data_IF_624527729086
#
_entry.id   IF_624527729086
#
_cell.length_a   1.000
_cell.length_b   1.000
_cell.length_c   1.000
_cell.angle_alpha   90.00
_cell.angle_beta   90.00
_cell.angle_gamma   90.00
#
_symmetry.space_group_name_H-M   'P 1'
#
loop_
_entity.id
_entity.type
_entity.pdbx_description
1 polymer ?
#
# COMPACT_ATOMS: atom_id res chain seq x y z
N UNK A 1 -6.54 9.29 24.73
CA UNK A 1 -6.69 7.81 23.45
C UNK A 1 -5.70 7.18 24.65
N UNK A 2 -5.70 6.03 25.18
CA UNK A 2 -4.58 5.00 25.74
C UNK A 2 -4.06 4.12 24.97
N UNK A 3 -3.13 3.72 25.65
CA UNK A 3 -2.03 2.79 24.49
C UNK A 3 -3.24 1.35 24.21
N UNK A 4 -2.63 0.85 23.05
CA UNK A 4 -3.83 -0.03 22.45
C UNK A 4 -2.88 -1.47 22.52
N UNK A 5 -3.36 -2.64 22.36
CA UNK A 5 -2.42 -3.90 22.13
C UNK A 5 -2.28 -3.73 20.78
N UNK A 6 -0.63 -4.37 20.79
CA UNK A 6 -0.52 -4.72 19.35
C UNK A 6 -1.31 -6.00 18.64
N UNK A 7 -1.96 -5.48 17.46
CA UNK A 7 -2.96 -6.46 16.43
C UNK A 7 -2.23 -7.27 15.77
N UNK A 8 -0.81 -6.86 15.22
CA UNK A 8 -0.18 -7.87 14.43
C UNK A 8 0.75 -7.39 13.69
N UNK A 9 1.69 -7.74 12.62
CA UNK A 9 2.72 -7.05 11.72
C UNK A 9 3.11 -7.98 10.32
N UNK A 10 3.56 -7.68 9.81
CA UNK A 10 4.18 -8.65 9.07
C UNK A 10 5.62 -8.11 8.38
N UNK A 11 6.46 -8.64 8.49
CA UNK A 11 7.86 -8.56 7.13
C UNK A 11 7.56 -7.61 5.74
N UNK A 12 7.95 -6.80 5.54
CA UNK A 12 7.64 -6.12 4.39
C UNK A 12 8.85 -6.59 3.15
N UNK A 13 8.68 -7.50 1.97
CA UNK A 13 8.81 -8.32 1.02
C UNK A 13 8.62 -7.21 -0.29
N UNK A 14 7.83 -6.28 0.11
CA UNK A 14 7.07 -5.57 -1.56
C UNK A 14 8.51 -5.02 -1.67
N UNK A 15 8.53 -4.62 -3.50
CA UNK A 15 9.00 -4.05 -3.73
C UNK A 15 8.51 -1.94 -4.13
N UNK A 16 7.21 -2.63 -4.04
CA UNK A 16 6.57 -0.80 -4.00
C UNK A 16 7.37 0.20 -3.05
N UNK A 17 7.30 0.03 -1.79
CA UNK A 17 8.11 0.63 -0.93
C UNK A 17 9.64 0.18 -0.42
N UNK A 18 10.75 0.76 -1.21
CA UNK A 18 12.18 -0.12 -1.14
C UNK A 18 12.25 0.29 0.23
N UNK A 19 12.44 1.16 0.93
CA UNK A 19 12.29 1.62 2.30
C UNK A 19 12.77 0.86 3.07
N UNK A 20 11.17 0.27 3.57
CA UNK A 20 10.53 -0.82 4.11
C UNK A 20 11.06 -2.67 4.31
N UNK A 21 11.83 -2.37 3.11
CA UNK A 21 12.36 -3.78 1.99
C UNK A 21 12.89 -4.58 3.47
N UNK A 22 12.58 -5.41 4.04
CA UNK A 22 13.22 -6.42 5.32
C UNK A 22 12.81 -5.77 6.39
N UNK A 23 12.01 -4.66 6.91
CA UNK A 23 11.10 -4.50 8.35
C UNK A 23 10.82 -5.07 8.51
N UNK A 24 9.77 -5.62 9.85
CA UNK A 24 8.78 -5.66 10.28
C UNK A 24 7.95 -4.78 10.96
N UNK A 25 6.78 -4.56 10.29
CA UNK A 25 6.56 -3.40 10.05
C UNK A 25 4.74 -3.70 10.55
N UNK A 26 4.44 -3.33 12.20
CA UNK A 26 3.33 -3.45 12.99
C UNK A 26 2.49 -1.98 13.60
N UNK A 27 1.67 -2.34 14.60
CA UNK A 27 0.66 -1.02 14.65
C UNK A 27 -0.11 -1.91 16.08
N UNK A 28 -0.59 -0.84 16.68
CA UNK A 28 -1.87 -1.22 17.48
C UNK A 28 -3.39 -1.30 17.33
N UNK A 29 -3.99 -1.66 17.85
CA UNK A 29 -5.80 -1.66 17.39
C UNK A 29 -6.02 -0.86 17.06
N UNK A 30 -5.98 0.82 17.45
CA UNK A 30 -5.99 2.13 17.54
C UNK A 30 -5.44 3.10 16.05
N UNK A 31 -4.73 2.22 15.61
CA UNK A 31 -4.26 2.95 14.74
C UNK A 31 -3.32 4.17 14.73
N UNK A 32 -3.16 4.05 16.39
CA UNK A 32 -2.61 5.13 16.77
C UNK A 32 -1.33 5.53 16.85
N UNK A 33 -0.57 4.40 16.37
CA UNK A 33 1.03 4.27 16.36
C UNK A 33 1.06 3.25 15.50
N UNK A 34 1.97 3.07 14.61
CA UNK A 34 2.94 2.25 13.47
C UNK A 34 4.48 2.23 13.92
N UNK A 35 5.09 0.87 14.25
CA UNK A 35 6.24 0.83 13.84
C UNK A 35 7.34 0.22 13.14
N UNK A 36 8.30 -0.36 12.91
CA UNK A 36 9.15 -0.87 12.21
C UNK A 36 10.38 -1.36 12.74
N UNK A 37 10.46 -2.68 13.02
CA UNK A 37 11.38 -3.57 13.49
C UNK A 37 12.47 -3.48 12.16
N UNK A 38 13.88 -3.19 13.29
CA UNK A 38 15.37 -3.50 12.12
C UNK A 38 15.73 -4.32 13.00
N UNK A 39 15.81 -5.39 12.15
CA UNK A 39 17.20 -6.35 12.88
C UNK A 39 18.71 -6.16 12.53
N UNK A 40 19.65 -6.14 13.49
CA UNK A 40 20.93 -5.87 12.97
C UNK A 40 21.71 -6.65 13.70
N UNK A 41 22.49 -7.49 13.44
CA UNK A 41 22.90 -7.60 12.03
C UNK A 41 21.53 -8.74 11.34
N UNK A 42 21.51 -8.93 9.94
CA UNK A 42 20.62 -9.49 9.59
C UNK A 42 20.59 -11.13 10.16
N UNK A 43 19.52 -11.29 10.06
CA UNK A 43 18.92 -13.01 11.14
C UNK A 43 19.57 -13.04 12.53
N UNK A 44 19.72 -11.93 13.28
CA UNK A 44 20.31 -11.90 14.59
C UNK A 44 19.19 -12.30 15.78
N UNK A 45 18.04 -12.07 15.59
CA UNK A 45 16.81 -11.81 16.26
C UNK A 45 16.82 -10.91 16.70
N UNK A 46 17.80 -10.37 16.26
CA UNK A 46 17.47 -8.69 17.36
C UNK A 46 16.98 -7.63 16.72
N UNK A 47 15.47 -7.40 17.36
CA UNK A 47 14.85 -5.79 16.52
C UNK A 47 15.23 -4.76 16.99
N UNK A 48 15.68 -3.55 16.64
CA UNK A 48 14.70 -2.11 17.07
C UNK A 48 13.92 -2.01 16.65
N UNK A 49 12.97 -1.14 17.41
CA UNK A 49 11.65 -0.58 16.85
C UNK A 49 11.67 0.82 17.12
N UNK A 50 11.13 1.58 15.73
CA UNK A 50 11.37 2.99 15.77
C UNK A 50 9.64 3.35 15.33
N UNK A 51 9.24 4.21 15.92
CA UNK A 51 7.78 4.92 15.57
C UNK A 51 8.27 5.30 14.27
N UNK A 52 7.15 4.95 13.42
CA UNK A 52 7.09 5.34 12.14
C UNK A 52 5.89 6.20 11.49
N UNK A 53 6.38 7.15 10.85
CA UNK A 53 4.96 7.73 10.20
C UNK A 53 4.45 7.12 9.15
N UNK A 54 3.19 7.86 9.08
CA UNK A 54 2.33 7.09 8.14
C UNK A 54 1.48 8.19 7.38
N UNK A 55 0.73 8.66 6.74
CA UNK A 55 -0.80 9.41 5.98
C UNK A 55 -0.86 8.47 4.88
N UNK A 56 -2.33 8.79 4.25
CA UNK A 56 -2.37 8.18 3.15
C UNK A 56 -2.28 8.50 1.56
N UNK A 57 -2.28 8.22 0.35
CA UNK A 57 -1.78 8.53 -0.76
C UNK A 57 -2.70 9.48 -1.43
N UNK A 58 -2.46 10.96 -1.80
CA UNK A 58 -3.29 11.59 -2.16
C UNK A 58 -4.02 10.95 -3.47
N UNK A 59 -3.59 9.78 -4.13
CA UNK A 59 -4.70 9.11 -5.01
C UNK A 59 -5.50 8.16 -4.53
N UNK A 60 -5.44 8.18 -3.40
CA UNK A 60 -6.21 7.30 -2.24
C UNK A 60 -7.82 7.22 -2.74
N UNK A 61 -8.37 6.41 -3.07
CA UNK A 61 -9.65 6.25 -3.26
C UNK A 61 -10.52 6.36 -2.00
N UNK A 62 -10.23 6.29 -0.98
CA UNK A 62 -10.80 5.86 0.26
C UNK A 62 -10.49 7.73 0.51
N UNK A 63 -11.39 8.66 1.23
CA UNK A 63 -11.10 9.90 1.49
C UNK A 63 -10.30 9.85 3.15
N UNK A 64 -8.95 10.77 3.02
CA UNK A 64 -7.60 10.47 3.93
C UNK A 64 -8.10 11.33 5.13
N UNK A 65 -9.04 10.92 6.11
CA UNK A 65 -9.43 11.94 6.95
C UNK A 65 -9.12 12.09 8.15
N UNK A 66 -8.52 12.44 8.73
CA UNK A 66 -8.07 12.70 10.03
C UNK A 66 -8.63 12.27 11.54
N UNK A 67 -8.16 11.96 12.28
CA UNK A 67 -8.92 11.60 13.66
C UNK A 67 -8.77 12.74 14.61
N UNK A 68 -9.92 13.84 14.77
CA UNK A 68 -10.57 14.93 15.24
C UNK A 68 -9.34 15.99 15.13
N UNK A 69 -8.79 16.15 13.66
CA UNK A 69 -7.92 17.10 13.97
C UNK A 69 -6.57 16.99 13.90
N UNK A 70 -6.22 15.72 14.66
CA UNK A 70 -4.91 15.52 14.61
C UNK A 70 -4.07 15.41 13.21
N UNK A 71 -2.64 14.79 13.34
CA UNK A 71 -1.89 14.58 12.38
C UNK A 71 -2.04 13.27 11.29
N UNK A 72 -2.75 12.38 11.73
CA UNK A 72 -3.07 10.87 11.73
C UNK A 72 -4.11 10.70 10.98
N UNK A 73 -3.91 9.64 9.95
CA UNK A 73 -5.11 9.39 9.22
C UNK A 73 -6.27 8.54 9.91
N UNK A 74 -7.23 8.74 10.02
CA UNK A 74 -8.45 8.12 10.71
C UNK A 74 -8.54 6.59 10.02
N UNK A 75 -7.59 5.40 10.29
CA UNK A 75 -7.89 4.41 9.77
C UNK A 75 -9.25 3.70 10.64
N UNK A 76 -9.51 3.70 11.48
CA UNK A 76 -10.55 2.89 12.55
C UNK A 76 -9.69 1.81 13.39
N UNK A 77 -10.19 1.00 13.39
CA UNK A 77 -9.45 -0.39 14.35
C UNK A 77 -8.94 -1.22 13.41
N UNK A 78 -7.69 -1.54 13.53
CA UNK A 78 -6.85 -2.14 12.70
C UNK A 78 -7.00 -3.50 13.21
N UNK A 79 -8.08 -4.74 12.89
CA UNK A 79 -8.06 -6.10 12.50
C UNK A 79 -6.77 -6.91 12.35
N UNK A 80 -6.44 -6.82 11.34
CA UNK A 80 -5.59 -7.51 10.87
C UNK A 80 -4.33 -7.33 9.97
N UNK A 81 -3.80 -7.95 8.94
CA UNK A 81 -2.70 -7.54 8.46
C UNK A 81 -2.39 -8.76 7.30
N UNK A 82 -2.20 -8.78 5.57
CA UNK A 82 -1.73 -9.63 4.60
C UNK A 82 -1.05 -9.33 3.64
N UNK A 83 -0.46 -9.90 2.85
CA UNK A 83 0.26 -9.87 1.74
C UNK A 83 -0.36 -10.37 0.60
N UNK A 84 0.17 -9.68 -0.88
CA UNK A 84 -0.43 -10.09 -1.74
C UNK A 84 0.53 -11.13 -2.47
N UNK A 85 0.39 -11.51 -3.71
CA UNK A 85 1.38 -12.47 -4.64
C UNK A 85 2.44 -11.75 -4.73
N UNK A 86 2.97 -10.35 -4.74
CA UNK A 86 3.97 -9.08 -5.06
C UNK A 86 5.12 -8.81 -3.77
N UNK A 87 4.23 -9.42 -2.90
CA UNK A 87 4.45 -9.24 -1.28
C UNK A 87 4.78 -7.49 -0.87
N UNK A 88 3.41 -7.14 -1.00
CA UNK A 88 3.16 -5.84 -0.94
C UNK A 88 2.31 -6.12 0.15
N UNK A 89 2.03 -5.88 1.32
CA UNK A 89 1.39 -5.50 2.95
C UNK A 89 0.16 -4.84 2.68
N UNK A 90 -1.20 -5.04 3.17
CA UNK A 90 -2.37 -4.50 3.30
C UNK A 90 -2.54 -4.70 4.70
N UNK A 91 -3.80 -3.99 5.54
CA UNK A 91 -4.09 -3.70 6.32
C UNK A 91 -5.44 -3.55 6.88
N UNK A 92 -5.93 -4.27 7.42
CA UNK A 92 -7.52 -4.46 6.83
C UNK A 92 -8.36 -3.71 8.69
N UNK A 93 -8.77 -2.47 7.94
CA UNK A 93 -9.17 -1.75 9.30
C UNK A 93 -10.53 -1.66 9.17
N UNK A 94 -11.39 -0.84 10.25
CA UNK A 94 -12.66 -0.87 10.34
C UNK A 94 -13.45 0.46 9.25
N UNK A 95 -12.65 1.00 9.02
CA UNK A 95 -12.70 1.93 8.02
C UNK A 95 -12.12 1.55 6.29
N UNK A 96 -11.38 0.45 5.93
CA UNK A 96 -11.89 0.20 4.34
C UNK A 96 -10.21 -0.82 4.78
N UNK A 97 -10.07 -1.66 3.43
CA UNK A 97 -8.75 -2.05 3.36
C UNK A 97 -7.11 -1.03 2.79
N UNK A 98 -5.89 -0.99 3.22
CA UNK A 98 -5.35 -0.22 2.91
C UNK A 98 -4.12 -1.44 2.23
N UNK A 99 -3.45 -0.86 1.39
CA UNK A 99 -2.40 -0.93 1.08
C UNK A 99 -1.08 0.24 1.22
N UNK A 100 0.17 -0.99 1.60
CA UNK A 100 1.09 0.00 1.73
C UNK A 100 2.10 0.04 0.11
N UNK A 101 1.98 1.81 -0.06
CA UNK A 101 2.56 2.09 -1.10
C UNK A 101 3.86 3.20 -1.28
N UNK A 102 4.33 3.25 -2.66
CA UNK A 102 5.48 3.99 -2.52
C UNK A 102 5.59 5.03 -1.50
N UNK A 103 6.67 5.75 -0.89
CA UNK A 103 6.65 6.86 0.29
C UNK A 103 6.56 8.29 -0.74
N UNK A 104 6.28 8.52 -2.08
CA UNK A 104 6.28 9.96 -2.39
C UNK A 104 4.92 10.29 -2.44
N UNK A 105 3.93 9.17 -3.05
CA UNK A 105 2.77 9.04 -2.87
C UNK A 105 2.21 9.57 -1.52
N UNK A 106 2.64 9.21 -0.05
CA UNK A 106 2.27 10.03 0.48
C UNK A 106 2.64 10.93 1.38
N UNK A 107 3.68 11.31 0.79
CA UNK A 107 4.82 13.08 1.27
C UNK A 107 5.58 12.81 1.36
N UNK A 108 6.36 11.24 2.09
CA UNK A 108 7.44 11.41 2.48
C UNK A 108 8.71 10.67 1.55
N UNK A 109 9.66 11.19 1.67
CA UNK A 109 11.04 10.71 1.06
C UNK A 109 11.53 9.53 1.65
N UNK A 110 12.00 8.84 0.15
CA UNK A 110 12.93 7.52 0.08
C UNK A 110 13.96 7.59 -0.33
N UNK A 111 15.12 7.62 -0.19
CA UNK A 111 16.48 7.93 -1.05
C UNK A 111 16.41 6.53 -1.90
N UNK A 112 16.20 5.75 -1.74
CA UNK A 112 16.06 4.13 -2.58
C UNK A 112 14.95 4.13 -3.80
N UNK A 113 14.03 5.08 -3.09
CA UNK A 113 12.53 4.97 -3.90
C UNK A 113 13.53 5.83 -5.66
N UNK A 114 13.25 5.29 -6.31
CA UNK A 114 12.93 5.47 -8.12
C UNK A 114 12.36 6.18 -8.42
N UNK A 115 12.13 7.53 -9.16
CA UNK A 115 11.51 8.36 -9.62
C UNK A 115 10.35 7.19 -10.36
N UNK A 116 9.14 7.56 -10.67
CA UNK A 116 8.22 6.78 -11.47
C UNK A 116 8.86 7.48 -12.99
N UNK A 117 9.24 6.50 -13.63
CA UNK A 117 9.51 7.15 -15.38
C UNK A 117 7.75 7.64 -15.67
N UNK A 118 8.37 8.82 -15.38
CA UNK A 118 7.44 9.74 -16.57
C UNK A 118 7.76 8.98 -17.79
N UNK A 119 5.91 8.47 -18.77
CA UNK A 119 6.56 8.22 -20.01
C UNK A 119 7.00 9.75 -21.02
N UNK A 120 8.12 9.81 -21.52
CA UNK A 120 7.87 11.04 -22.23
C UNK A 120 7.02 10.97 -23.23
N UNK A 121 6.74 11.80 -23.98
CA UNK A 121 5.72 12.16 -24.66
C UNK A 121 6.26 11.62 -26.02
N UNK A 122 5.30 10.95 -26.98
CA UNK A 122 6.28 10.24 -28.19
C UNK A 122 6.42 11.68 -28.76
N UNK A 123 7.39 12.20 -29.37
CA UNK A 123 8.02 13.25 -30.34
C UNK A 123 7.27 12.86 -31.69
N UNK A 124 5.93 13.56 -31.88
CA UNK A 124 5.40 13.05 -32.99
C UNK A 124 5.72 14.22 -33.98
N UNK A 125 5.38 13.23 -35.62
CA UNK A 125 5.70 14.32 -37.00
C UNK A 125 4.52 14.31 -37.10
N UNK A 126 4.34 15.99 -37.71
CA UNK A 126 2.81 16.41 -38.40
C UNK A 126 2.16 15.13 -38.92
N UNK A 127 0.87 15.76 -39.62
CA UNK A 127 -0.41 15.31 -39.88
C UNK A 127 -0.42 14.70 -41.63
N UNK A 128 -1.37 13.38 -41.75
CA UNK A 128 -1.78 13.34 -42.84
C UNK A 128 -2.81 12.62 -42.54
N UNK A 129 -4.00 13.28 -43.03
CA UNK A 129 -5.32 12.38 -43.10
C UNK A 129 -5.30 11.18 -43.89
N UNK A 130 -5.90 9.93 -42.95
CA UNK A 130 -6.35 8.61 -43.60
C UNK A 130 -7.53 8.18 -43.02
N UNK A 131 -8.78 8.03 -43.55
CA UNK A 131 -9.59 7.45 -43.22
C UNK A 131 -9.61 6.05 -43.62
N UNK A 132 -9.38 5.25 -42.16
CA UNK A 132 -9.93 3.98 -42.80
C UNK A 132 -10.96 3.02 -41.72
N UNK A 133 -11.98 2.58 -42.33
CA UNK A 133 -12.99 1.69 -41.93
C UNK A 133 -13.24 0.96 -40.93
N UNK A 134 -14.36 0.69 -39.92
CA UNK A 134 -14.65 -0.40 -39.01
C UNK A 134 -14.19 -1.64 -39.06
N UNK A 135 -14.08 -2.21 -38.64
CA UNK A 135 -14.79 -3.74 -37.93
C UNK A 135 -14.38 -4.02 -36.69
N UNK A 136 -15.09 -4.79 -35.92
CA UNK A 136 -15.70 -4.77 -34.54
C UNK A 136 -15.25 -6.49 -34.38
N UNK A 137 -14.60 -6.91 -32.68
CA UNK A 137 -15.05 -8.06 -32.10
C UNK A 137 -15.28 -7.79 -31.00
N UNK A 138 -16.62 -7.98 -30.41
CA UNK A 138 -17.10 -8.59 -29.49
C UNK A 138 -16.62 -9.63 -28.67
N UNK A 139 -15.57 -9.71 -27.50
CA UNK A 139 -14.89 -10.86 -27.15
C UNK A 139 -15.53 -10.62 -25.57
N UNK A 140 -16.50 -11.47 -25.34
CA UNK A 140 -17.59 -12.14 -23.86
C UNK A 140 -16.52 -12.64 -23.44
N UNK A 141 -16.10 -12.34 -22.03
CA UNK A 141 -15.80 -12.64 -20.91
C UNK A 141 -16.71 -13.56 -20.34
N UNK A 142 -16.19 -14.59 -19.93
CA UNK A 142 -17.15 -15.71 -19.44
C UNK A 142 -17.10 -15.21 -17.72
N UNK A 143 -17.80 -14.51 -16.89
CA UNK A 143 -18.14 -15.57 -15.83
C UNK A 143 -17.87 -16.17 -14.76
N UNK A 144 -16.65 -16.89 -14.71
CA UNK A 144 -16.28 -17.86 -13.49
C UNK A 144 -16.67 -17.35 -12.21
N UNK A 145 -17.84 -17.82 -11.48
CA UNK A 145 -18.45 -17.74 -10.02
C UNK A 145 -17.54 -18.65 -9.54
N UNK A 146 -16.39 -18.41 -8.58
CA UNK A 146 -15.72 -18.79 -7.60
C UNK A 146 -16.64 -18.78 -6.35
N UNK A 147 -17.21 -20.05 -6.65
CA UNK A 147 -18.27 -20.49 -4.75
C UNK A 147 -16.94 -20.93 -3.75
N UNK A 148 -16.19 -20.18 -2.75
CA UNK A 148 -15.49 -20.64 -1.58
C UNK A 148 -16.49 -20.80 -0.88
N UNK A 149 -16.51 -22.58 -0.77
CA UNK A 149 -17.01 -23.08 0.41
C UNK A 149 -15.68 -22.72 1.30
N UNK A 150 -15.83 -21.99 2.50
CA UNK A 150 -15.30 -22.23 3.86
C UNK A 150 -15.77 -22.90 4.88
N UNK A 151 -15.36 -24.04 5.09
CA UNK A 151 -15.42 -24.45 6.21
C UNK A 151 -14.17 -24.03 6.86
N UNK A 152 -14.78 -23.57 8.08
CA UNK A 152 -14.55 -23.19 9.32
C UNK A 152 -12.53 -23.24 9.46
#
# INVERSE_FOLDING_TARGET
VGSASITGGYVYRGSTDPCLYGRYIYADLYASAMWTGSEAPPSSGNYTSTLTPFSCSKNSPIPCETTDGGPLPSLGYIFSFGEDNRKDVFILASKGVYRVVRPSLCGFACATEKPATTPEPPSGPSSSLASVTREGKLMAVALASVVYSLYF
#
